data_IF_460714056188
#
_entry.id   IF_460714056188
#
_cell.length_a   1.000
_cell.length_b   1.000
_cell.length_c   1.000
_cell.angle_alpha   90.00
_cell.angle_beta   90.00
_cell.angle_gamma   90.00
#
_symmetry.space_group_name_H-M   'P 1'
#
loop_
_entity.id
_entity.type
_entity.pdbx_description
1 polymer ?
#
# COMPACT_ATOMS: atom_id res chain seq x y z
N UNK A 1 40.48 -12.44 -1.58
CA UNK A 1 41.19 -12.58 0.09
C UNK A 1 40.66 -11.72 0.93
N UNK A 2 39.56 -11.59 1.86
CA UNK A 2 39.48 -10.67 3.11
C UNK A 2 40.69 -10.89 4.12
N UNK A 3 41.70 -9.72 4.47
CA UNK A 3 42.23 -9.57 5.47
C UNK A 3 41.60 -9.58 6.51
N UNK A 4 42.54 -10.10 7.86
CA UNK A 4 41.70 -10.19 9.08
C UNK A 4 41.43 -8.77 9.85
N UNK A 5 40.78 -9.13 10.69
CA UNK A 5 40.09 -8.31 11.78
C UNK A 5 41.02 -8.21 13.06
N UNK A 6 41.26 -6.71 13.42
CA UNK A 6 42.60 -6.68 14.57
C UNK A 6 41.25 -6.29 15.61
N UNK A 7 41.60 -7.59 17.17
CA UNK A 7 40.84 -7.21 18.20
C UNK A 7 41.42 -6.12 19.03
N UNK A 8 40.07 -5.01 19.18
CA UNK A 8 40.40 -4.03 20.02
C UNK A 8 39.85 -4.24 21.43
N UNK A 9 41.19 -3.82 22.49
CA UNK A 9 40.86 -3.82 24.01
C UNK A 9 39.82 -3.02 24.57
N UNK A 10 39.27 -3.92 25.62
CA UNK A 10 37.88 -2.78 25.99
C UNK A 10 38.60 -2.05 27.16
N UNK A 11 38.52 -0.80 27.15
CA UNK A 11 38.87 0.37 28.00
C UNK A 11 37.63 1.32 28.54
N UNK A 12 37.82 0.73 29.89
CA UNK A 12 36.74 0.80 30.79
C UNK A 12 36.44 2.69 30.84
N UNK A 13 35.32 3.21 30.50
CA UNK A 13 34.82 4.19 30.08
C UNK A 13 33.71 4.53 31.47
N UNK A 14 34.14 5.26 32.84
CA UNK A 14 33.59 5.73 33.71
C UNK A 14 32.21 6.91 32.94
N UNK A 15 30.85 6.34 33.56
CA UNK A 15 29.87 7.00 33.10
C UNK A 15 29.53 8.20 34.04
N UNK A 16 29.75 9.61 33.73
CA UNK A 16 29.08 10.48 34.25
C UNK A 16 27.50 11.02 33.65
N UNK A 17 26.88 10.90 34.49
CA UNK A 17 25.08 11.26 34.60
C UNK A 17 24.77 12.45 34.76
N UNK A 18 24.98 13.26 33.47
CA UNK A 18 24.93 14.65 33.59
C UNK A 18 23.24 14.32 33.33
N UNK A 19 21.98 14.66 34.37
CA UNK A 19 20.77 15.01 34.21
C UNK A 19 20.33 15.86 33.41
N UNK A 20 20.01 16.20 32.12
CA UNK A 20 19.21 16.99 31.44
C UNK A 20 17.63 16.26 31.64
N UNK A 21 17.33 17.65 32.14
CA UNK A 21 15.40 17.37 32.51
C UNK A 21 15.14 17.82 30.58
N UNK A 22 14.36 17.02 30.46
CA UNK A 22 13.46 16.71 29.44
C UNK A 22 12.21 17.44 29.41
N UNK A 23 12.33 19.05 29.21
CA UNK A 23 11.10 19.54 29.53
C UNK A 23 9.88 19.04 28.28
N UNK A 24 9.15 18.06 28.46
CA UNK A 24 8.02 17.84 27.44
C UNK A 24 7.07 19.11 27.37
N UNK A 25 7.38 19.75 25.72
CA UNK A 25 6.96 20.38 25.17
C UNK A 25 6.37 19.86 24.11
N UNK A 26 4.94 19.12 24.40
CA UNK A 26 4.57 18.23 23.52
C UNK A 26 3.57 19.26 22.38
N UNK A 27 4.73 19.55 20.97
CA UNK A 27 4.23 20.34 20.30
C UNK A 27 3.71 19.50 19.05
N UNK A 28 2.24 19.86 18.82
CA UNK A 28 2.13 19.01 17.32
C UNK A 28 2.58 20.01 16.53
N UNK A 29 3.45 19.27 15.89
CA UNK A 29 3.63 19.70 14.44
C UNK A 29 2.91 18.99 13.50
N UNK A 30 1.48 19.65 13.61
CA UNK A 30 0.95 19.31 12.34
C UNK A 30 1.44 20.43 11.50
N UNK A 31 2.00 19.78 10.41
CA UNK A 31 2.46 20.81 9.02
C UNK A 31 1.44 20.67 8.44
N UNK A 32 0.41 21.78 8.75
CA UNK A 32 -1.05 22.52 8.43
C UNK A 32 -0.73 22.58 6.62
N UNK A 33 -0.75 21.25 6.03
CA UNK A 33 -0.78 21.51 4.29
C UNK A 33 -2.00 20.46 4.34
N UNK A 34 -3.30 21.04 5.45
CA UNK A 34 -4.48 20.13 4.56
C UNK A 34 -5.01 19.83 3.43
N UNK A 35 -4.40 18.40 3.25
CA UNK A 35 -4.82 18.00 1.79
C UNK A 35 -6.07 18.37 1.34
N UNK A 36 -6.24 18.97 0.29
CA UNK A 36 -7.51 19.64 0.00
C UNK A 36 -8.53 18.67 -0.53
N UNK A 37 -7.94 17.02 -0.67
CA UNK A 37 -9.36 16.32 -1.20
C UNK A 37 -10.16 16.06 -0.03
N UNK A 38 -11.58 16.18 -0.52
CA UNK A 38 -12.47 15.84 0.61
C UNK A 38 -12.89 14.29 1.23
N UNK A 39 -13.40 13.85 2.20
CA UNK A 39 -13.53 12.82 2.79
C UNK A 39 -14.16 11.38 1.31
N UNK A 40 -14.98 12.23 1.02
CA UNK A 40 -16.39 11.46 0.17
C UNK A 40 -15.15 10.93 -1.41
N UNK A 41 -14.07 12.52 -1.94
CA UNK A 41 -13.04 11.98 -3.05
C UNK A 41 -12.14 10.98 -2.52
N UNK A 42 -12.11 10.77 -1.57
CA UNK A 42 -11.05 9.82 -0.88
C UNK A 42 -11.48 8.26 -1.00
N UNK A 43 -12.96 8.14 -0.33
CA UNK A 43 -13.79 6.80 -0.83
C UNK A 43 -13.79 6.62 -2.00
N UNK A 44 -14.54 7.67 -2.88
CA UNK A 44 -14.20 7.61 -3.98
C UNK A 44 -13.31 6.62 -4.89
N UNK A 45 -11.85 7.00 -4.41
CA UNK A 45 -10.96 6.35 -5.37
C UNK A 45 -10.86 5.02 -3.49
N UNK A 46 -10.57 4.61 -3.32
CA UNK A 46 -10.90 3.54 -2.47
C UNK A 46 -11.57 2.72 -2.84
N UNK A 47 -13.28 3.23 -3.61
CA UNK A 47 -13.84 2.03 -3.93
C UNK A 47 -13.26 2.15 -5.65
N UNK A 48 -12.88 2.73 -6.37
CA UNK A 48 -11.80 2.54 -7.18
C UNK A 48 -10.61 1.28 -7.36
N UNK A 49 -9.96 1.34 -6.05
CA UNK A 49 -8.87 0.33 -5.85
C UNK A 49 -9.52 -0.94 -5.49
N UNK A 50 -10.47 -0.67 -4.74
CA UNK A 50 -11.27 -1.79 -4.58
C UNK A 50 -11.58 -2.99 -6.17
N UNK A 51 -12.03 -1.88 -6.90
CA UNK A 51 -12.55 -2.44 -8.22
C UNK A 51 -11.32 -2.72 -9.15
N UNK A 52 -10.24 -2.43 -8.87
CA UNK A 52 -9.03 -2.92 -9.29
C UNK A 52 -8.66 -4.44 -9.38
N UNK A 53 -9.21 -5.28 -8.17
CA UNK A 53 -9.60 -6.40 -7.82
C UNK A 53 -10.14 -7.26 -9.12
N UNK A 54 -11.39 -7.25 -9.60
CA UNK A 54 -11.72 -7.91 -10.53
C UNK A 54 -11.58 -7.45 -11.90
N UNK A 55 -10.68 -6.43 -12.15
CA UNK A 55 -10.12 -6.14 -13.34
C UNK A 55 -9.30 -6.46 -13.71
N UNK A 56 -8.22 -6.69 -12.70
CA UNK A 56 -6.69 -7.31 -12.28
C UNK A 56 -6.36 -8.45 -12.25
N UNK A 57 -7.07 -9.34 -11.54
CA UNK A 57 -6.99 -10.59 -10.75
C UNK A 57 -8.21 -11.33 -10.54
N UNK A 58 -9.16 -11.40 -10.43
CA UNK A 58 -10.40 -12.21 -10.04
C UNK A 58 -11.62 -10.98 -8.86
N UNK A 59 -12.48 -11.40 -8.92
CA UNK A 59 -13.73 -10.85 -7.97
C UNK A 59 -13.52 -11.72 -6.69
N UNK A 60 -13.32 -12.21 -6.59
CA UNK A 60 -12.54 -13.52 -5.59
C UNK A 60 -10.95 -13.90 -5.64
N UNK A 61 -10.41 -12.47 -5.54
CA UNK A 61 -8.66 -12.63 -4.78
C UNK A 61 -8.48 -13.35 -3.54
N UNK A 62 -7.55 -13.96 -3.79
CA UNK A 62 -7.28 -14.77 -2.63
C UNK A 62 -6.40 -13.56 -1.70
N UNK A 63 -5.58 -12.88 -2.32
CA UNK A 63 -4.82 -11.38 -2.03
C UNK A 63 -5.68 -10.05 -2.18
N UNK A 64 -6.78 -9.57 -1.55
CA UNK A 64 -7.46 -8.91 -2.27
C UNK A 64 -6.68 -7.08 -1.96
N UNK A 65 -5.82 -7.24 -2.17
CA UNK A 65 -4.86 -6.25 -1.94
C UNK A 65 -4.45 -4.95 -3.65
N UNK A 66 -5.79 -4.32 -3.80
CA UNK A 66 -5.85 -3.37 -5.16
C UNK A 66 -5.29 -2.20 -4.84
N UNK A 67 -5.01 -1.03 -5.56
CA UNK A 67 -4.21 -0.22 -5.69
C UNK A 67 -5.19 0.90 -6.64
N UNK A 68 -5.31 1.83 -6.38
CA UNK A 68 -5.22 3.14 -7.31
C UNK A 68 -4.69 4.04 -7.25
N UNK A 69 -3.74 5.05 -8.61
CA UNK A 69 -2.73 6.09 -8.41
C UNK A 69 -3.92 7.11 -9.00
N UNK A 70 -3.31 8.16 -8.47
CA UNK A 70 -4.47 9.44 -8.98
C UNK A 70 -3.65 10.87 -8.85
N UNK A 71 -3.79 11.51 -9.75
CA UNK A 71 -3.41 12.80 -10.09
C UNK A 71 -4.75 14.03 -9.69
N UNK A 72 -4.49 14.97 -8.30
CA UNK A 72 -5.86 15.44 -7.88
C UNK A 72 -5.16 16.58 -7.68
N UNK A 73 -4.05 17.53 -9.02
CA UNK A 73 -3.76 18.70 -9.47
C UNK A 73 -4.20 18.90 -10.63
N UNK A 74 -5.20 18.08 -11.44
CA UNK A 74 -6.52 18.04 -12.12
C UNK A 74 -7.39 19.42 -11.89
N UNK A 75 -7.56 19.94 -12.82
CA UNK A 75 -9.26 20.67 -12.67
C UNK A 75 -10.57 19.81 -13.07
N UNK A 76 -10.29 18.47 -12.53
CA UNK A 76 -11.83 17.78 -12.28
C UNK A 76 -11.91 17.76 -10.89
N UNK A 77 -13.07 17.66 -10.46
CA UNK A 77 -13.22 17.78 -9.14
C UNK A 77 -12.81 16.43 -8.27
N UNK A 78 -13.04 15.39 -8.87
CA UNK A 78 -12.55 13.88 -8.37
C UNK A 78 -10.51 13.55 -8.33
N UNK A 79 -9.96 14.45 -9.48
CA UNK A 79 -8.62 13.78 -9.67
C UNK A 79 -9.13 13.06 -11.33
N UNK A 80 -7.33 12.79 -11.46
CA UNK A 80 -7.84 12.12 -13.13
C UNK A 80 -6.98 10.79 -12.49
N UNK A 81 -7.43 9.93 -12.76
CA UNK A 81 -6.64 8.00 -12.64
C UNK A 81 -5.65 8.01 -13.13
N UNK A 82 -4.31 7.77 -12.87
CA UNK A 82 -3.19 7.62 -13.69
C UNK A 82 -3.14 6.02 -14.08
N UNK A 83 -3.27 5.55 -13.12
CA UNK A 83 -3.32 3.48 -13.08
C UNK A 83 -4.00 2.69 -12.39
N UNK A 84 -3.90 1.55 -12.23
CA UNK A 84 -4.44 0.54 -10.97
C UNK A 84 -3.19 -0.18 -10.77
N UNK A 85 -3.18 -1.26 -9.89
CA UNK A 85 -3.02 -2.47 -9.69
C UNK A 85 -3.39 -3.16 -8.37
N UNK A 86 -3.23 -4.75 -8.56
CA UNK A 86 -3.88 -5.67 -7.94
C UNK A 86 -2.18 -6.25 -7.49
N UNK A 87 -2.34 -6.91 -5.94
CA UNK A 87 -1.43 -8.15 -6.00
C UNK A 87 -1.68 -9.14 -6.84
N UNK A 88 -0.11 -9.87 -7.72
CA UNK A 88 -0.22 -10.62 -8.86
C UNK A 88 0.87 -11.93 -8.44
N UNK A 89 1.23 -12.05 -6.88
CA UNK A 89 2.24 -12.63 -6.62
C UNK A 89 2.20 -13.79 -6.81
N UNK A 90 0.81 -14.46 -6.57
CA UNK A 90 0.49 -16.21 -7.21
C UNK A 90 0.35 -16.61 -8.87
N UNK A 91 -0.24 -15.53 -9.05
CA UNK A 91 -0.42 -15.02 -10.61
C UNK A 91 0.70 -15.04 -11.36
N UNK A 92 1.78 -14.67 -11.06
CA UNK A 92 3.20 -14.83 -12.07
C UNK A 92 4.29 -15.17 -11.22
N UNK A 93 4.51 -15.50 -10.03
CA UNK A 93 5.19 -16.22 -9.35
C UNK A 93 6.30 -14.91 -8.84
N UNK A 94 5.86 -13.73 -8.87
CA UNK A 94 6.78 -12.72 -8.45
C UNK A 94 6.65 -12.26 -7.12
N UNK A 95 6.72 -12.78 -6.27
CA UNK A 95 7.05 -12.13 -4.41
C UNK A 95 6.88 -10.53 -4.23
N UNK A 96 7.43 -10.10 -4.59
CA UNK A 96 7.58 -8.00 -4.87
C UNK A 96 6.37 -7.82 -5.78
N UNK A 97 5.43 -8.24 -6.39
CA UNK A 97 4.47 -7.74 -7.10
C UNK A 97 3.18 -7.85 -6.33
N UNK A 98 2.86 -6.81 -5.16
CA UNK A 98 1.95 -6.49 -4.38
C UNK A 98 1.26 -5.26 -4.93
N UNK A 99 0.23 -5.30 -4.71
CA UNK A 99 -0.49 -3.91 -4.84
C UNK A 99 -0.28 -2.73 -5.98
N UNK A 100 0.81 -2.18 -4.44
CA UNK A 100 1.24 -0.87 -4.65
C UNK A 100 2.41 -1.40 -5.61
N UNK A 101 3.22 -1.94 -5.53
CA UNK A 101 4.56 -2.05 -6.51
C UNK A 101 4.15 -2.27 -7.97
N UNK A 102 2.81 -3.10 -7.71
CA UNK A 102 2.20 -3.36 -9.57
C UNK A 102 1.95 -2.07 -10.17
N UNK A 103 1.01 -1.25 -9.15
CA UNK A 103 0.77 0.03 -9.49
C UNK A 103 1.64 1.17 -9.79
N UNK A 104 2.25 1.22 -9.06
CA UNK A 104 3.72 2.03 -9.50
C UNK A 104 4.39 1.92 -10.76
N UNK A 105 4.39 0.25 -11.02
CA UNK A 105 4.87 -0.05 -12.56
C UNK A 105 4.04 -0.31 -13.19
N UNK A 106 2.92 0.32 -13.32
CA UNK A 106 1.86 0.50 -14.45
C UNK A 106 1.99 1.89 -14.28
N UNK A 107 1.95 2.65 -13.51
CA UNK A 107 2.05 4.43 -13.88
C UNK A 107 2.86 4.53 -14.56
N UNK A 108 4.48 3.85 -14.02
CA UNK A 108 5.23 4.03 -14.75
C UNK A 108 5.43 4.19 -16.27
N UNK A 109 5.19 2.93 -16.45
CA UNK A 109 4.74 2.57 -18.17
C UNK A 109 3.54 3.18 -18.83
N UNK A 110 2.77 3.96 -17.75
CA UNK A 110 1.76 4.69 -18.65
C UNK A 110 2.28 6.47 -18.93
N UNK A 111 3.22 6.45 -17.79
CA UNK A 111 3.60 7.70 -17.92
C UNK A 111 4.57 8.30 -19.01
N UNK A 112 5.41 6.92 -19.50
CA UNK A 112 6.58 6.99 -20.19
C UNK A 112 6.58 6.66 -21.98
N UNK A 113 5.19 6.15 -21.69
CA UNK A 113 4.73 5.08 -22.78
C UNK A 113 4.72 6.17 -24.09
N UNK A 114 5.58 5.65 -25.34
CA UNK A 114 5.84 7.06 -26.46
C UNK A 114 4.83 7.44 -27.04
N UNK A 115 3.88 6.46 -26.98
CA UNK A 115 2.37 6.62 -27.91
C UNK A 115 1.12 6.89 -26.77
N UNK A 116 1.82 6.87 -25.15
CA UNK A 116 0.94 7.44 -24.37
C UNK A 116 0.24 9.15 -24.24
N UNK A 117 -0.81 9.29 -23.79
CA UNK A 117 -1.22 10.41 -23.14
C UNK A 117 -0.29 11.33 -22.21
N UNK A 118 1.10 10.67 -21.73
CA UNK A 118 1.53 11.16 -21.19
C UNK A 118 3.11 11.83 -21.76
N UNK A 119 3.43 10.86 -22.36
CA UNK A 119 4.91 10.59 -22.83
C UNK A 119 6.13 11.38 -22.36
N UNK A 120 6.10 11.19 -20.96
CA UNK A 120 7.17 11.64 -19.89
C UNK A 120 8.64 11.28 -19.98
N UNK A 121 9.41 12.03 -20.04
CA UNK A 121 11.01 11.40 -19.88
C UNK A 121 10.81 10.70 -18.43
N UNK A 122 11.91 9.71 -18.62
CA UNK A 122 12.05 9.13 -16.98
C UNK A 122 12.72 10.03 -16.05
N UNK A 123 12.83 11.38 -15.98
CA UNK A 123 13.22 12.43 -14.68
C UNK A 123 11.83 13.29 -14.86
N UNK A 124 11.10 13.38 -15.76
CA UNK A 124 9.84 13.71 -15.52
C UNK A 124 8.22 12.77 -15.01
N UNK A 125 9.05 11.58 -15.23
CA UNK A 125 7.89 10.49 -14.52
C UNK A 125 8.36 10.56 -13.08
N UNK A 126 9.52 10.63 -12.86
CA UNK A 126 9.87 10.65 -11.28
C UNK A 126 9.94 12.09 -10.59
N UNK A 127 9.81 13.00 -11.41
CA UNK A 127 9.22 14.22 -10.61
C UNK A 127 7.81 14.61 -10.29
N UNK A 128 6.98 13.83 -11.18
CA UNK A 128 5.32 13.62 -11.13
C UNK A 128 4.52 12.90 -9.93
N UNK A 129 5.53 12.16 -9.40
CA UNK A 129 4.98 11.46 -8.33
C UNK A 129 4.57 12.52 -7.08
N UNK A 130 5.36 13.10 -6.95
CA UNK A 130 4.45 14.33 -6.39
C UNK A 130 3.82 14.94 -5.71
N UNK A 131 2.93 14.89 -7.09
CA UNK A 131 1.69 15.22 -7.25
C UNK A 131 0.18 13.75 -7.51
N UNK A 132 0.83 12.79 -7.10
CA UNK A 132 0.11 11.57 -7.21
C UNK A 132 -0.50 11.42 -5.78
N UNK A 133 -1.34 11.10 -5.60
CA UNK A 133 -1.94 10.16 -4.45
C UNK A 133 -2.27 8.93 -4.61
N UNK A 134 -1.67 7.60 -3.63
CA UNK A 134 -2.08 6.29 -3.86
C UNK A 134 -2.71 6.27 -2.92
N UNK A 135 -4.43 5.13 -3.40
CA UNK A 135 -5.16 4.64 -2.75
C UNK A 135 -5.13 3.26 -2.49
N UNK A 136 -4.62 2.34 -1.45
CA UNK A 136 -4.49 1.21 -1.55
C UNK A 136 -5.72 0.47 -0.44
N UNK A 137 -6.14 -0.67 -0.80
CA UNK A 137 -7.42 -1.35 0.37
C UNK A 137 -6.59 -2.06 1.50
N UNK A 138 -5.47 -1.94 1.21
CA UNK A 138 -5.00 -2.28 2.66
C UNK A 138 -3.58 -1.39 2.84
N UNK A 139 -3.06 -1.38 4.62
CA UNK A 139 -2.09 -0.28 5.00
C UNK A 139 -0.61 -0.85 3.68
N UNK A 140 0.34 0.03 3.44
CA UNK A 140 1.44 -0.37 2.99
C UNK A 140 2.13 -1.57 3.89
N UNK A 141 2.72 -2.82 3.96
CA UNK A 141 3.67 -3.65 3.91
C UNK A 141 4.94 -2.47 4.06
N UNK A 142 6.47 -3.04 5.09
CA UNK A 142 7.84 -2.04 5.04
C UNK A 142 8.37 -1.94 3.97
N UNK A 143 8.28 -3.39 2.84
CA UNK A 143 8.42 -2.77 1.29
C UNK A 143 7.67 -1.53 0.43
N UNK A 144 6.53 -2.13 0.50
CA UNK A 144 5.45 -1.34 -0.19
C UNK A 144 5.80 0.57 0.76
N UNK A 145 5.81 0.35 1.55
CA UNK A 145 6.23 1.56 2.33
C UNK A 145 7.11 2.28 1.70
N UNK A 146 8.02 1.86 2.05
CA UNK A 146 9.42 2.19 1.47
C UNK A 146 9.50 2.90 0.43
N UNK A 147 8.71 1.62 -1.03
CA UNK A 147 8.68 2.22 -2.69
C UNK A 147 7.98 3.41 -2.25
N UNK A 148 6.90 3.72 -2.23
CA UNK A 148 6.18 4.64 -1.94
C UNK A 148 7.00 5.83 -1.26
N UNK A 149 7.49 6.03 -0.57
CA UNK A 149 8.62 6.71 0.30
C UNK A 149 9.42 7.20 -0.41
N UNK A 150 10.07 6.26 -1.58
CA UNK A 150 11.11 6.00 -2.42
C UNK A 150 10.50 7.40 -4.05
N UNK A 151 9.40 6.52 -4.00
CA UNK A 151 8.55 7.26 -5.28
C UNK A 151 8.33 8.57 -5.05
N UNK A 152 8.31 9.31 -3.47
CA UNK A 152 8.19 10.93 -3.12
C UNK A 152 6.60 11.23 -3.29
N UNK A 153 5.51 10.19 -3.55
CA UNK A 153 3.86 10.19 -3.71
C UNK A 153 3.79 11.62 -2.65
N UNK A 154 2.39 12.30 -3.02
CA UNK A 154 1.92 13.74 -2.31
C UNK A 154 1.32 12.51 -0.96
N UNK A 155 0.83 11.60 -1.05
CA UNK A 155 -0.35 10.88 -0.31
C UNK A 155 -0.50 9.57 -0.09
N UNK A 156 -0.87 8.74 0.96
CA UNK A 156 -0.91 7.25 0.88
C UNK A 156 -2.24 7.55 1.49
N UNK A 157 -2.64 7.14 1.21
CA UNK A 157 -4.52 6.34 1.81
C UNK A 157 -4.42 5.10 2.02
N UNK A 158 -4.60 4.43 2.96
CA UNK A 158 -4.75 2.96 2.78
C UNK A 158 -6.34 2.98 3.74
N UNK A 159 -6.55 1.50 3.66
CA UNK A 159 -8.22 1.23 3.89
C UNK A 159 -8.30 0.11 5.70
N UNK A 160 -7.68 -1.16 5.24
CA UNK A 160 -7.49 -2.02 5.82
C UNK A 160 -5.69 -2.04 6.80
N UNK A 161 -5.72 -2.08 8.06
CA UNK A 161 -4.62 -1.95 8.85
C UNK A 161 -3.72 -3.17 8.80
N UNK A 162 -2.32 -2.82 9.27
CA UNK A 162 -1.69 -4.40 9.35
C UNK A 162 -2.32 -4.93 10.44
N UNK A 163 -2.48 -4.24 11.27
CA UNK A 163 -3.17 -5.12 12.52
C UNK A 163 -4.42 -5.91 12.62
N UNK A 164 -5.62 -5.16 11.56
CA UNK A 164 -6.49 -6.46 11.47
C UNK A 164 -5.76 -7.36 10.62
N UNK A 165 -5.20 -7.20 9.69
CA UNK A 165 -4.16 -8.44 8.63
C UNK A 165 -4.36 -9.29 9.75
N UNK A 166 -3.21 -8.94 10.38
CA UNK A 166 -2.63 -10.23 11.63
C UNK A 166 -3.51 -10.54 12.10
N UNK A 167 -5.04 -9.80 12.82
CA UNK A 167 -5.61 -10.64 13.49
C UNK A 167 -6.68 -11.28 12.55
N UNK A 168 -6.63 -11.23 11.13
CA UNK A 168 -7.25 -12.23 10.55
C UNK A 168 -6.08 -13.09 9.66
N UNK A 169 -5.10 -13.68 10.33
CA UNK A 169 -4.03 -14.26 10.23
C UNK A 169 -3.42 -13.84 9.38
N UNK A 170 -3.40 -12.89 7.99
CA UNK A 170 -2.21 -12.93 7.28
C UNK A 170 -0.81 -13.02 7.78
N UNK A 171 -0.10 -13.53 7.27
CA UNK A 171 1.73 -13.22 7.23
C UNK A 171 1.61 -11.75 7.06
N UNK A 172 2.07 -10.67 8.43
CA UNK A 172 2.70 -9.59 8.28
C UNK A 172 3.93 -9.61 8.51
N UNK A 173 4.52 -8.69 8.18
CA UNK A 173 5.84 -8.28 9.04
C UNK A 173 4.81 -7.12 10.31
N UNK A 174 4.91 -6.84 11.29
CA UNK A 174 4.72 -6.09 12.54
C UNK A 174 5.64 -5.45 12.48
N UNK A 175 5.15 -4.18 11.49
CA UNK A 175 6.09 -3.26 11.25
C UNK A 175 4.89 -2.13 10.77
N UNK A 176 4.13 -0.92 11.52
CA UNK A 176 3.42 -0.30 11.00
C UNK A 176 3.93 0.64 9.86
N UNK A 177 3.30 1.23 8.35
CA UNK A 177 3.61 1.69 7.85
C UNK A 177 3.79 3.41 8.26
N UNK A 178 2.85 3.81 9.49
CA UNK A 178 3.61 5.23 9.72
C UNK A 178 4.62 5.51 10.82
N UNK A 179 5.54 4.07 11.53
CA UNK A 179 6.72 4.14 11.78
C UNK A 179 7.74 4.52 10.72
N UNK A 180 7.69 3.42 9.65
CA UNK A 180 8.46 3.95 8.34
C UNK A 180 8.43 5.33 7.96
N UNK A 181 7.31 5.77 7.41
CA UNK A 181 7.24 7.27 7.41
C UNK A 181 7.73 8.29 8.02
N UNK A 182 7.95 8.18 9.29
CA UNK A 182 8.05 8.94 10.25
C UNK A 182 10.26 8.29 10.44
N UNK A 183 10.58 7.39 10.08
CA UNK A 183 11.68 7.41 10.18
C UNK A 183 12.92 7.75 8.81
N UNK A 184 11.62 8.05 7.56
CA UNK A 184 12.44 8.46 6.28
C UNK A 184 11.97 9.80 6.19
N UNK A 185 12.53 10.81 6.94
CA UNK A 185 12.63 12.20 7.06
C UNK A 185 14.10 12.59 6.34
N UNK A 186 15.18 11.84 6.13
CA UNK A 186 15.80 12.23 5.17
C UNK A 186 16.30 12.14 3.92
N UNK A 187 14.83 11.77 3.25
CA UNK A 187 14.13 11.52 1.86
C UNK A 187 13.82 13.15 1.79
N UNK A 188 14.18 13.40 0.44
CA UNK A 188 13.45 14.80 -0.12
C UNK A 188 12.33 15.11 -0.11
N UNK A 189 11.27 13.89 -0.53
CA UNK A 189 9.57 14.56 -0.15
C UNK A 189 9.32 14.08 1.38
N UNK A 190 8.07 14.96 1.23
CA UNK A 190 7.51 14.56 2.27
C UNK A 190 5.74 14.10 1.80
N UNK A 191 5.56 12.37 2.56
CA UNK A 191 4.20 12.13 2.14
C UNK A 191 3.49 12.14 3.25
N UNK A 192 1.87 12.09 3.02
CA UNK A 192 1.13 12.12 4.07
C UNK A 192 0.24 11.14 3.73
N UNK A 193 -0.07 10.29 5.27
CA UNK A 193 -0.58 9.33 5.59
C UNK A 193 -1.87 9.06 6.29
N UNK A 194 -2.27 8.21 5.35
CA UNK A 194 -4.38 8.28 6.21
C UNK A 194 -4.78 6.82 6.22
N UNK A 195 -5.03 6.51 7.24
CA UNK A 195 -5.43 5.03 6.73
C UNK A 195 -7.15 4.98 7.61
N UNK A 196 -7.62 3.78 7.20
CA UNK A 196 -9.09 4.14 7.84
C UNK A 196 -9.88 4.18 6.66
N UNK A 197 -9.77 4.58 5.27
CA UNK A 197 -11.04 5.20 4.36
C UNK A 197 -11.27 3.59 4.03
N UNK A 198 -12.90 3.68 4.19
CA UNK A 198 -13.47 2.35 3.60
C UNK A 198 -13.09 1.00 4.13
N UNK A 199 -12.47 1.42 5.52
CA UNK A 199 -11.93 -0.02 6.01
C UNK A 199 -13.01 -1.35 6.42
N UNK A 200 -14.33 -1.34 6.84
CA UNK A 200 -15.27 -1.66 6.83
C UNK A 200 -15.59 -2.81 5.70
N UNK A 201 -15.28 -1.60 4.69
CA UNK A 201 -15.78 -2.93 3.27
C UNK A 201 -14.53 -3.58 2.93
N UNK A 202 -13.25 -3.12 2.95
CA UNK A 202 -12.14 -3.92 2.88
C UNK A 202 -11.46 -4.65 3.66
N UNK A 203 -12.18 -5.06 4.93
CA UNK A 203 -12.01 -6.32 5.76
C UNK A 203 -13.09 -7.16 5.35
N UNK A 204 -13.76 -7.02 5.03
CA UNK A 204 -14.77 -7.74 4.33
C UNK A 204 -13.86 -8.78 3.53
N UNK A 205 -13.24 -8.45 2.73
CA UNK A 205 -11.93 -8.83 1.40
C UNK A 205 -11.22 -9.90 2.12
N UNK A 206 -10.85 -9.75 3.63
CA UNK A 206 -9.36 -10.37 4.10
C UNK A 206 -10.08 -11.47 5.13
N UNK A 207 -11.28 -11.20 5.24
CA UNK A 207 -11.62 -12.40 6.40
C UNK A 207 -11.84 -13.72 6.36
N UNK A 208 -11.79 -14.27 5.16
CA UNK A 208 -11.97 -15.63 4.68
C UNK A 208 -11.30 -16.69 4.14
N UNK A 209 -9.59 -15.82 4.26
CA UNK A 209 -8.79 -16.68 3.68
C UNK A 209 -8.51 -17.58 4.55
N UNK A 210 -8.44 -17.02 5.50
CA UNK A 210 -7.85 -18.39 6.86
C UNK A 210 -8.84 -18.11 7.97
N UNK A 211 -10.48 -18.48 7.30
CA UNK A 211 -11.25 -18.40 8.34
C UNK A 211 -12.47 -19.50 7.39
N UNK A 212 -12.42 -20.93 7.92
CA UNK A 212 -13.44 -21.30 7.40
C UNK A 212 -14.67 -21.28 7.47
N UNK A 213 -15.06 -20.35 8.11
CA UNK A 213 -16.25 -19.82 8.33
C UNK A 213 -16.79 -18.57 7.93
N UNK A 214 -15.85 -17.77 7.51
CA UNK A 214 -15.30 -16.37 6.91
C UNK A 214 -16.99 -15.98 5.70
N UNK A 215 -17.70 -15.04 5.41
CA UNK A 215 -18.70 -14.56 4.41
C UNK A 215 -17.98 -14.67 3.24
N UNK A 216 -17.86 -15.81 1.81
CA UNK A 216 -17.37 -15.19 0.90
C UNK A 216 -17.77 -13.29 0.24
N UNK A 217 -17.16 -12.70 -0.09
CA UNK A 217 -17.38 -11.76 -1.14
C UNK A 217 -18.05 -11.22 -1.84
N UNK A 218 -18.82 -10.24 -1.74
CA UNK A 218 -20.02 -10.41 -2.94
C UNK A 218 -19.44 -10.98 -3.88
N UNK A 219 -20.58 -11.62 -4.56
CA UNK A 219 -20.66 -12.50 -6.54
C UNK A 219 -19.68 -13.45 -5.75
N UNK A 220 -19.23 -14.12 -5.18
CA UNK A 220 -18.13 -15.18 -4.77
C UNK A 220 -19.12 -16.65 -3.48
N UNK A 221 -18.96 -17.93 -3.96
CA UNK A 221 -18.93 -18.94 -3.18
C UNK A 221 -18.24 -19.66 -2.64
N UNK A 222 -18.37 -20.55 -1.31
CA UNK A 222 -17.43 -21.03 -0.91
C UNK A 222 -16.88 -22.35 -1.60
N UNK A 223 -16.39 -22.76 -2.37
CA UNK A 223 -15.93 -24.23 -3.03
C UNK A 223 -15.92 -25.26 -1.81
N UNK A 224 -16.86 -26.31 -1.65
CA UNK A 224 -16.49 -27.52 -0.99
C UNK A 224 -15.46 -28.17 -0.58
N UNK A 225 -14.49 -28.39 -1.89
CA UNK A 225 -13.58 -28.57 -2.27
C UNK A 225 -12.24 -28.54 -1.81
N UNK A 226 -11.93 -26.73 -2.17
CA UNK A 226 -10.56 -25.90 -1.90
C UNK A 226 -11.02 -25.24 -0.72
N UNK A 227 -12.37 -25.19 -0.17
CA UNK A 227 -12.38 -24.68 1.17
C UNK A 227 -12.57 -22.72 0.20
N UNK A 228 -12.05 -22.13 -0.82
CA UNK A 228 -11.94 -20.93 -1.15
C UNK A 228 -12.74 -20.56 -2.02
N UNK A 229 -13.03 -19.07 -1.85
CA UNK A 229 -14.27 -18.16 -2.09
C UNK A 229 -14.19 -18.20 -3.63
N UNK A 230 -14.80 -18.99 -4.50
CA UNK A 230 -14.77 -18.60 -6.33
C UNK A 230 -15.79 -17.96 -6.72
N UNK A 231 -15.96 -17.32 -7.84
CA UNK A 231 -16.63 -16.84 -8.98
C UNK A 231 -17.79 -17.97 -9.13
N UNK A 232 -19.05 -17.98 -8.98
CA UNK A 232 -19.96 -19.15 -9.28
C UNK A 232 -20.41 -19.24 -11.10
N UNK A 233 -19.18 -18.43 -11.80
CA UNK A 233 -19.00 -19.32 -13.27
C UNK A 233 -18.32 -20.53 -13.42
N UNK A 234 -17.02 -21.24 -12.21
CA UNK A 234 -16.16 -21.64 -12.09
C UNK A 234 -16.86 -23.15 -11.42
N UNK A 235 -17.93 -23.22 -10.48
CA UNK A 235 -18.38 -24.51 -9.72
C UNK A 235 -19.07 -25.32 -10.90
N UNK A 236 -18.70 -25.26 -12.05
CA UNK A 236 -19.42 -25.84 -13.28
C UNK A 236 -18.76 -26.88 -14.00
N UNK A 237 -17.35 -27.18 -13.27
CA UNK A 237 -16.51 -27.38 -14.57
C UNK A 237 -15.65 -28.61 -13.65
N UNK A 238 -15.89 -29.23 -12.86
CA UNK A 238 -15.35 -30.42 -11.78
C UNK A 238 -15.86 -31.80 -11.60
N UNK A 239 -17.22 -31.81 -12.46
CA UNK A 239 -18.19 -33.51 -13.19
C UNK A 239 -17.67 -33.70 -14.30
N UNK A 240 -16.17 -34.59 -14.68
CA UNK A 240 -16.20 -35.55 -15.54
C UNK A 240 -15.21 -36.34 -15.44
#
# INVERSE_FOLDING_TARGET
MWPPVARASFGLMILITALYGVSANGGDHANSSSSTISPATREHWMQRAIQALPEVVSPCPFGAFGTAIVNHTSTTELGNLICIGANLVRDIGNPTLHGEIAAINNCTAVLTAPDGPYKLTATEALAAYKDFTLYTTAEPCPMCATAIRHAGFRECVYATSIDTLIEYGWPQLDLRSKEIFERSTRLKSYTYLLGGVLESQTNAYFRWQFNDDGACPGGCERDEGSGQCLSGLFSVHNDL
#
